data_IF_392899429497
#
_entry.id   IF_392899429497
#
_cell.length_a   1.000
_cell.length_b   1.000
_cell.length_c   1.000
_cell.angle_alpha   90.00
_cell.angle_beta   90.00
_cell.angle_gamma   90.00
#
_symmetry.space_group_name_H-M   'P 1'
#
loop_
_entity.id
_entity.type
_entity.pdbx_description
1 polymer ?
#
# COMPACT_ATOMS: atom_id res chain seq x y z
N UNK A 1 -9.79 14.09 13.82
CA UNK A 1 -10.49 12.73 13.19
C UNK A 1 -11.58 13.54 11.99
N UNK A 2 -11.01 13.39 11.03
CA UNK A 2 -11.93 13.62 9.77
C UNK A 2 -12.09 12.83 8.48
N UNK A 3 -13.07 12.39 7.79
CA UNK A 3 -13.55 11.45 6.90
C UNK A 3 -14.26 11.99 5.99
N UNK A 4 -13.66 11.59 4.70
CA UNK A 4 -14.92 12.22 3.75
C UNK A 4 -13.90 12.41 1.95
N UNK A 5 -14.68 12.99 1.03
CA UNK A 5 -13.76 13.43 -0.11
C UNK A 5 -12.19 13.83 0.26
N UNK A 6 -10.88 13.44 -0.87
CA UNK A 6 -9.84 13.93 -0.32
C UNK A 6 -9.48 14.88 -0.28
N UNK A 7 -10.66 16.23 -1.15
CA UNK A 7 -9.49 17.32 -1.25
C UNK A 7 -10.23 18.21 0.68
N UNK A 8 -11.60 17.52 0.58
CA UNK A 8 -12.01 17.96 1.54
C UNK A 8 -11.42 17.54 3.22
N UNK A 9 -10.74 16.22 3.18
CA UNK A 9 -10.02 16.36 4.40
C UNK A 9 -8.57 16.55 4.09
N UNK A 10 -8.02 17.09 3.10
CA UNK A 10 -6.99 18.10 3.40
C UNK A 10 -7.04 19.40 3.23
N UNK A 11 -8.39 20.20 3.28
CA UNK A 11 -8.56 21.89 3.39
C UNK A 11 -8.83 20.96 4.91
N UNK A 12 -9.55 20.49 5.67
CA UNK A 12 -9.27 20.49 6.92
C UNK A 12 -8.26 20.17 7.79
N UNK A 13 -7.28 19.11 7.30
CA UNK A 13 -5.88 18.53 8.17
C UNK A 13 -5.03 20.39 8.05
N UNK A 14 -5.06 20.63 6.75
CA UNK A 14 -3.98 21.98 6.64
C UNK A 14 -4.74 23.32 7.44
N UNK A 15 -6.12 23.09 7.93
CA UNK A 15 -6.34 24.50 8.42
C UNK A 15 -6.11 24.12 10.14
N UNK A 16 -6.33 22.59 10.35
CA UNK A 16 -5.84 22.43 11.75
C UNK A 16 -4.19 22.42 11.90
N UNK A 17 -3.65 22.37 10.93
CA UNK A 17 -2.22 22.55 11.06
C UNK A 17 -1.97 24.35 10.98
N UNK A 18 -2.07 24.46 9.99
CA UNK A 18 -2.36 26.12 10.14
C UNK A 18 -2.84 26.59 11.50
N UNK A 19 -3.38 26.36 12.72
CA UNK A 19 -4.28 26.42 14.10
C UNK A 19 -2.85 25.93 14.98
N UNK A 20 -1.78 25.19 14.61
CA UNK A 20 -0.87 24.72 15.57
C UNK A 20 -0.99 23.53 16.21
N UNK A 21 -1.99 22.91 15.14
CA UNK A 21 -2.52 21.59 15.92
C UNK A 21 -0.98 20.16 15.67
N UNK A 22 -0.94 19.25 17.02
CA UNK A 22 -0.23 18.46 17.10
C UNK A 22 -0.21 17.53 15.91
N UNK A 23 0.52 17.12 15.10
CA UNK A 23 0.04 16.02 14.10
C UNK A 23 0.14 14.59 15.02
N UNK A 24 0.23 14.33 15.78
CA UNK A 24 -0.24 13.35 16.47
C UNK A 24 -1.79 13.13 17.04
N UNK A 25 -2.23 14.62 16.72
CA UNK A 25 -4.23 14.61 16.99
C UNK A 25 -4.90 15.37 15.51
N UNK A 26 -3.99 14.74 14.42
CA UNK A 26 -4.78 14.78 13.31
C UNK A 26 -5.04 13.15 12.25
N UNK A 27 -6.20 12.55 12.76
CA UNK A 27 -6.32 11.59 12.43
C UNK A 27 -7.40 11.77 11.09
N UNK A 28 -6.84 11.17 10.14
CA UNK A 28 -8.01 11.04 8.67
C UNK A 28 -8.29 9.57 8.55
N UNK A 29 -9.66 9.04 7.94
CA UNK A 29 -9.99 8.03 7.25
C UNK A 29 -10.38 8.01 5.80
N UNK A 30 -10.33 7.10 5.06
CA UNK A 30 -10.30 6.99 3.57
C UNK A 30 -12.32 6.53 3.32
N UNK A 31 -13.09 6.46 2.95
CA UNK A 31 -14.15 5.44 2.60
C UNK A 31 -13.50 4.63 1.62
N UNK A 32 -12.86 5.60 0.06
CA UNK A 32 -12.59 4.63 -0.60
C UNK A 32 -11.23 5.29 -1.59
N UNK A 33 -10.34 4.22 -1.86
CA UNK A 33 -9.31 5.22 -2.77
C UNK A 33 -9.89 5.74 -3.92
N UNK A 34 -9.34 6.93 -4.14
CA UNK A 34 -9.21 7.63 -5.51
C UNK A 34 -8.97 6.30 -6.81
N UNK A 35 -9.12 6.32 -8.02
CA UNK A 35 -8.40 5.50 -8.68
C UNK A 35 -7.36 5.97 -9.48
N UNK A 36 -6.24 4.87 -9.32
CA UNK A 36 -5.10 4.82 -9.66
C UNK A 36 -4.65 4.54 -10.94
N UNK A 37 -4.10 5.65 -11.88
CA UNK A 37 -3.88 5.18 -13.14
C UNK A 37 -3.01 4.13 -13.63
N UNK A 38 -3.19 2.96 -13.64
CA UNK A 38 -2.48 1.94 -14.34
C UNK A 38 -1.93 1.50 -15.47
N UNK A 39 -1.91 2.85 -16.30
CA UNK A 39 -1.80 2.52 -17.99
C UNK A 39 -0.40 2.15 -17.83
N UNK A 40 0.46 2.83 -16.90
CA UNK A 40 2.01 2.57 -17.06
C UNK A 40 2.78 1.04 -16.32
N UNK A 41 1.76 0.80 -15.97
CA UNK A 41 2.13 -0.60 -14.70
C UNK A 41 3.18 -1.55 -15.38
N UNK A 42 4.11 -1.83 -15.19
CA UNK A 42 5.15 -2.87 -16.03
C UNK A 42 4.86 -4.00 -15.13
N UNK A 43 5.55 -5.31 -15.33
CA UNK A 43 5.61 -6.72 -14.66
C UNK A 43 7.09 -6.61 -13.37
N UNK A 44 6.74 -7.30 -12.54
CA UNK A 44 8.17 -7.26 -11.81
C UNK A 44 8.12 -8.81 -10.98
N UNK A 45 8.70 -9.31 -10.19
CA UNK A 45 8.49 -10.40 -9.10
C UNK A 45 8.51 -10.19 -7.77
N UNK A 46 8.32 -11.38 -6.89
CA UNK A 46 8.08 -11.80 -5.46
C UNK A 46 8.78 -12.78 -4.96
N UNK A 47 9.43 -12.99 -4.41
CA UNK A 47 9.71 -13.85 -3.62
C UNK A 47 9.31 -13.98 -2.39
N UNK A 48 9.30 -15.15 -2.09
CA UNK A 48 8.46 -15.56 -0.75
C UNK A 48 9.47 -15.95 0.21
N UNK A 49 9.85 -15.38 1.60
CA UNK A 49 11.50 -15.64 2.28
C UNK A 49 11.20 -16.74 2.94
N UNK A 50 9.78 -16.91 3.26
CA UNK A 50 10.06 -18.36 3.82
C UNK A 50 10.09 -20.11 2.91
N UNK A 51 10.05 -20.29 1.48
CA UNK A 51 9.90 -21.18 0.95
C UNK A 51 11.13 -20.38 -0.38
N UNK A 52 11.66 -19.03 -0.60
CA UNK A 52 12.64 -19.03 -1.96
C UNK A 52 11.28 -19.09 -2.95
N UNK A 53 10.41 -19.35 -3.38
CA UNK A 53 9.57 -19.65 -4.21
C UNK A 53 9.04 -18.01 -4.98
N UNK A 54 9.77 -18.06 -6.34
CA UNK A 54 9.88 -16.54 -7.01
C UNK A 54 8.18 -16.81 -7.89
N UNK A 55 7.48 -15.67 -7.68
CA UNK A 55 6.34 -15.27 -8.63
C UNK A 55 6.20 -14.04 -9.58
N UNK A 56 6.04 -14.12 -10.52
CA UNK A 56 5.80 -13.28 -11.69
C UNK A 56 4.36 -12.19 -11.22
N UNK A 57 4.18 -11.01 -10.90
CA UNK A 57 3.30 -10.19 -11.09
C UNK A 57 2.95 -9.54 -12.39
N UNK A 58 2.29 -9.68 -13.39
CA UNK A 58 2.16 -9.07 -14.57
C UNK A 58 1.24 -7.58 -14.19
N UNK A 59 1.53 -6.69 -15.27
CA UNK A 59 0.83 -5.14 -15.08
C UNK A 59 -0.82 -5.20 -14.72
N UNK A 60 -1.37 -6.13 -15.07
CA UNK A 60 -2.90 -5.82 -15.10
C UNK A 60 -3.16 -7.03 -13.30
N UNK A 61 -2.32 -7.44 -12.45
CA UNK A 61 -2.76 -8.24 -11.54
C UNK A 61 -2.15 -7.17 -10.19
N UNK A 62 -2.65 -7.38 -9.03
CA UNK A 62 -2.11 -7.45 -7.88
C UNK A 62 -1.21 -8.37 -7.28
N UNK A 63 -0.31 -7.76 -6.48
CA UNK A 63 0.64 -9.11 -5.44
C UNK A 63 -0.71 -9.99 -4.49
N UNK A 64 -1.86 -9.11 -4.13
CA UNK A 64 -2.50 -10.14 -3.53
C UNK A 64 -3.69 -11.23 -4.39
N UNK A 65 -3.84 -10.79 -5.92
CA UNK A 65 -4.46 -11.78 -6.53
C UNK A 65 -3.26 -13.19 -7.52
N UNK A 66 -1.89 -12.32 -7.01
CA UNK A 66 -1.27 -13.82 -7.78
C UNK A 66 -0.74 -14.52 -6.58
N UNK A 67 -0.64 -14.00 -5.37
CA UNK A 67 -0.43 -14.98 -3.94
C UNK A 67 -1.50 -15.79 -3.81
N UNK A 68 -2.78 -15.87 -4.32
CA UNK A 68 -4.52 -16.22 -3.72
C UNK A 68 -3.88 -17.21 -5.26
N UNK A 69 -3.82 -16.61 -6.42
CA UNK A 69 -3.58 -17.79 -7.40
C UNK A 69 -2.57 -19.00 -7.08
N UNK A 70 -1.74 -18.89 -6.15
CA UNK A 70 -0.63 -19.76 -5.86
C UNK A 70 -1.24 -20.38 -4.75
N UNK A 71 -2.26 -20.18 -4.00
CA UNK A 71 -2.79 -21.04 -2.56
C UNK A 71 -1.66 -20.48 -1.38
N UNK A 72 -1.55 -19.08 -1.80
CA UNK A 72 -0.60 -18.39 -1.03
C UNK A 72 -1.90 -17.19 -0.15
N UNK A 73 -2.11 -17.19 1.17
CA UNK A 73 -3.27 -16.18 1.91
C UNK A 73 -2.65 -15.70 2.46
N UNK A 74 -3.34 -14.25 2.35
CA UNK A 74 -2.72 -13.42 3.02
C UNK A 74 -3.73 -12.55 3.80
N UNK A 75 -3.85 -11.70 5.05
CA UNK A 75 -5.42 -10.94 5.15
C UNK A 75 -5.82 -10.07 4.44
N UNK A 76 -6.90 -10.03 3.97
CA UNK A 76 -7.52 -9.02 3.12
C UNK A 76 -8.72 -9.08 3.57
N UNK A 77 -9.28 -7.32 3.37
CA UNK A 77 -10.55 -7.02 4.02
C UNK A 77 -11.33 -5.88 2.73
N UNK A 78 -10.51 -4.78 2.70
CA UNK A 78 -11.38 -3.80 1.60
C UNK A 78 -10.11 -3.94 0.30
N UNK A 79 -9.29 -4.44 -0.17
CA UNK A 79 -8.31 -4.24 -1.43
C UNK A 79 -8.25 -2.78 -1.94
N UNK A 80 -8.71 -1.85 -1.35
CA UNK A 80 -8.48 -0.95 -2.14
C UNK A 80 -7.44 0.28 -1.09
N UNK A 81 -6.13 -0.16 -0.04
CA UNK A 81 -5.41 0.42 0.07
C UNK A 81 -5.55 1.11 1.56
N UNK A 82 -6.90 1.34 1.72
CA UNK A 82 -7.06 2.15 3.22
C UNK A 82 -7.54 1.49 4.27
N UNK A 83 -7.63 -0.19 4.55
CA UNK A 83 -7.54 -0.59 5.83
C UNK A 83 -6.11 -1.10 6.68
N UNK A 84 -4.95 -1.45 6.10
CA UNK A 84 -4.00 -1.45 6.48
C UNK A 84 -4.43 -3.24 6.35
N UNK A 85 -5.07 -4.06 6.12
CA UNK A 85 -5.55 -5.59 6.86
C UNK A 85 -4.49 -6.14 6.20
N UNK A 86 -3.81 -5.70 4.86
CA UNK A 86 -3.33 -7.02 4.24
C UNK A 86 -1.18 -6.07 4.14
N UNK A 87 -1.50 -5.57 5.42
CA UNK A 87 0.21 -4.42 5.20
C UNK A 87 0.67 -5.88 5.59
N UNK A 88 2.31 -6.03 4.56
CA UNK A 88 3.55 -6.77 4.31
C UNK A 88 4.50 -6.49 4.71
N UNK A 89 5.19 -7.60 5.27
CA UNK A 89 7.32 -6.97 5.38
C UNK A 89 7.69 -7.20 4.31
N UNK A 90 8.28 -6.07 3.94
CA UNK A 90 9.08 -6.25 2.57
C UNK A 90 10.82 -6.45 3.09
N UNK A 91 11.49 -7.54 3.18
CA UNK A 91 12.82 -7.50 3.40
C UNK A 91 14.05 -7.37 2.50
N UNK A 92 13.53 -6.78 1.32
CA UNK A 92 14.50 -6.17 0.02
C UNK A 92 13.69 -5.73 -1.00
N UNK A 93 14.23 -4.67 -1.48
CA UNK A 93 13.26 -4.05 -2.51
C UNK A 93 12.81 -2.61 -2.57
N UNK A 94 12.35 -2.27 -3.07
CA UNK A 94 11.72 -0.71 -3.30
C UNK A 94 10.77 -0.60 -3.50
N UNK A 95 9.09 -0.51 -2.63
CA UNK A 95 7.70 -0.61 -2.87
C UNK A 95 7.23 0.31 -4.10
N UNK A 96 6.19 0.24 -4.54
CA UNK A 96 5.77 1.18 -5.13
C UNK A 96 4.32 1.75 -4.53
N UNK A 97 4.11 2.32 -3.47
CA UNK A 97 3.18 2.73 -2.41
C UNK A 97 2.18 3.18 -3.23
N UNK A 98 1.06 2.84 -3.35
CA UNK A 98 -0.26 3.32 -3.86
C UNK A 98 -1.30 2.80 -2.68
N UNK A 99 -1.04 3.21 -1.40
CA UNK A 99 -1.54 2.88 -0.34
C UNK A 99 -2.30 4.57 0.33
N UNK A 100 -3.70 4.59 0.96
CA UNK A 100 -3.73 5.42 1.18
C UNK A 100 -3.78 5.13 3.13
N UNK A 101 -3.14 4.38 3.95
CA UNK A 101 -3.07 3.77 5.22
C UNK A 101 -1.85 3.97 5.63
N UNK A 102 -0.42 3.96 5.42
CA UNK A 102 0.50 4.80 5.78
C UNK A 102 0.71 6.04 5.12
N UNK A 103 1.52 6.66 6.61
CA UNK A 103 2.18 8.07 6.17
C UNK A 103 3.67 8.60 5.00
N UNK A 104 3.52 9.65 4.93
CA UNK A 104 4.61 9.44 3.99
C UNK A 104 6.02 8.72 4.27
N UNK A 105 5.94 9.30 5.74
CA UNK A 105 7.59 8.50 6.64
C UNK A 105 7.79 6.76 6.96
N UNK A 106 6.04 6.89 6.96
CA UNK A 106 6.34 5.38 7.28
C UNK A 106 6.84 4.67 5.32
N UNK A 107 6.26 4.98 4.45
CA UNK A 107 6.12 4.26 3.33
C UNK A 107 7.46 4.62 2.72
N UNK A 108 8.67 6.07 3.30
CA UNK A 108 9.71 5.94 2.76
C UNK A 108 10.54 4.81 3.76
N UNK A 109 10.33 4.27 4.66
CA UNK A 109 11.15 2.97 5.46
C UNK A 109 10.97 2.06 4.58
N UNK A 110 10.04 1.76 3.29
CA UNK A 110 9.99 0.58 2.56
C UNK A 110 10.41 -0.80 3.24
N UNK A 111 9.86 -0.57 4.14
CA UNK A 111 10.15 -2.45 5.35
C UNK A 111 8.43 -2.51 4.84
N UNK A 112 7.91 -2.03 4.59
CA UNK A 112 6.16 -2.94 4.86
C UNK A 112 5.46 -1.95 3.41
N UNK A 113 4.64 -3.08 2.97
CA UNK A 113 3.68 -2.63 1.71
C UNK A 113 2.46 -3.12 1.77
N UNK A 114 1.43 -2.98 1.23
CA UNK A 114 0.21 -3.31 0.98
C UNK A 114 -0.63 -4.27 -0.96
N UNK A 115 -0.09 -5.58 -0.61
CA UNK A 115 -0.03 -6.34 -1.94
C UNK A 115 -1.60 -6.26 -2.53
N UNK A 116 -2.66 -5.79 -1.76
CA UNK A 116 -3.87 -5.43 -2.58
C UNK A 116 -3.53 -4.29 -3.66
N UNK A 117 -2.76 -3.25 -3.70
CA UNK A 117 -3.08 -2.30 -4.35
C UNK A 117 -1.50 -1.58 -4.74
N UNK A 118 -0.37 -2.16 -4.33
CA UNK A 118 1.22 -1.73 -4.10
C UNK A 118 1.87 -2.21 -5.22
N UNK A 119 2.83 -1.77 -5.87
CA UNK A 119 3.57 -2.14 -6.87
C UNK A 119 4.88 -2.71 -6.39
N UNK A 120 6.19 -2.51 -7.07
CA UNK A 120 7.38 -2.38 -6.84
C UNK A 120 7.67 -1.54 -7.97
N UNK A 121 8.93 -0.76 -7.26
CA UNK A 121 9.79 0.04 -8.08
C UNK A 121 10.66 -0.31 -8.51
N UNK A 122 11.57 -1.32 -7.94
CA UNK A 122 12.17 -2.56 -8.18
C UNK A 122 12.17 -3.61 -8.95
N UNK A 123 12.92 -4.41 -9.85
CA UNK A 123 12.32 -5.79 -10.48
C UNK A 123 12.04 -6.86 -9.34
N UNK A 124 12.29 -7.00 -8.31
CA UNK A 124 12.14 -7.72 -7.16
C UNK A 124 12.17 -7.20 -6.12
N UNK A 125 10.78 -7.66 -5.38
CA UNK A 125 10.30 -7.65 -3.83
C UNK A 125 10.55 -8.65 -3.17
N UNK A 126 11.26 -8.97 -1.91
CA UNK A 126 11.22 -9.94 -0.77
C UNK A 126 9.99 -9.68 0.09
N UNK A 127 9.78 -11.05 -0.01
CA UNK A 127 8.71 -10.57 1.05
C UNK A 127 8.29 -11.83 2.48
N UNK A 128 8.24 -10.63 3.89
CA UNK A 128 7.90 -12.21 4.96
C UNK A 128 6.94 -12.59 4.86
N UNK A 129 6.79 -13.65 4.15
CA UNK A 129 5.41 -14.56 3.60
C UNK A 129 6.13 -16.04 3.94
#
# INVERSE_FOLDING_TARGET
>A
YVCGPGGFMQHILDSARAAGWPEDNLHREYFSAEPVDTSNDGSFSIEIASTGQVLAVPANKTVAQVLESHGIDIPLSCEQGVCGTCLTRVLKGIPDHRDLFLTEDEQALNDQFTPCCSRSKTPLLVLDI
#
